data_IF_446935279334
#
_entry.id   IF_446935279334
#
_cell.length_a   1.000
_cell.length_b   1.000
_cell.length_c   1.000
_cell.angle_alpha   90.00
_cell.angle_beta   90.00
_cell.angle_gamma   90.00
#
_symmetry.space_group_name_H-M   'P 1'
#
loop_
_entity.id
_entity.type
_entity.pdbx_description
1 polymer ?
#
# COMPACT_ATOMS: atom_id res chain seq x y z
N UNK A 1 7.24 -7.64 -19.95
CA UNK A 1 7.73 -5.87 -19.79
C UNK A 1 7.13 -5.39 -18.47
N UNK A 2 8.70 -4.86 -17.67
CA UNK A 2 7.98 -4.22 -16.63
C UNK A 2 7.19 -2.97 -16.83
N UNK A 3 6.04 -2.97 -16.13
CA UNK A 3 4.81 -2.06 -16.53
C UNK A 3 5.17 -1.18 -15.59
N UNK A 4 4.95 -0.15 -14.94
CA UNK A 4 4.60 1.06 -14.21
C UNK A 4 3.42 2.24 -14.10
N UNK A 5 2.86 2.01 -13.01
CA UNK A 5 2.07 3.33 -12.88
C UNK A 5 2.24 4.21 -11.97
N UNK A 6 2.03 5.61 -11.90
CA UNK A 6 1.35 6.44 -10.73
C UNK A 6 0.21 7.28 -10.56
N UNK A 7 -0.31 6.97 -10.05
CA UNK A 7 -1.22 7.82 -9.64
C UNK A 7 -1.37 8.79 -7.79
N UNK A 8 -1.81 9.57 -8.41
CA UNK A 8 -2.30 11.32 -7.56
C UNK A 8 -3.03 10.60 -6.25
N UNK A 9 -3.00 10.56 -5.35
CA UNK A 9 -4.28 10.53 -3.90
C UNK A 9 -4.17 11.65 -3.44
N UNK A 10 -4.98 12.63 -3.88
CA UNK A 10 -5.45 13.58 -3.32
C UNK A 10 -7.55 13.97 -2.57
N UNK A 11 -7.95 12.69 -2.84
CA UNK A 11 -9.49 12.40 -2.48
C UNK A 11 -9.75 10.77 -2.30
N UNK A 12 -10.82 10.46 -2.06
CA UNK A 12 -11.31 9.42 -1.91
C UNK A 12 -11.91 8.99 -2.94
N UNK A 13 -11.84 9.51 -4.42
CA UNK A 13 -12.16 9.13 -5.65
C UNK A 13 -10.98 8.17 -5.91
N UNK A 14 -9.47 8.73 -5.62
CA UNK A 14 -8.37 8.54 -6.24
C UNK A 14 -8.14 6.55 -5.19
N UNK A 15 -8.52 7.08 -4.13
CA UNK A 15 -8.31 5.20 -3.27
C UNK A 15 -9.06 4.39 -4.08
N UNK A 16 -9.77 4.95 -4.49
CA UNK A 16 -10.56 3.65 -5.57
C UNK A 16 -10.23 3.83 -7.02
N UNK A 17 -9.83 4.57 -7.68
CA UNK A 17 -8.81 4.43 -8.86
C UNK A 17 -7.26 3.01 -8.65
N UNK A 18 -6.60 4.08 -7.52
CA UNK A 18 -5.57 2.62 -6.87
C UNK A 18 -6.16 1.55 -6.60
N UNK A 19 -7.38 0.77 -6.28
CA UNK A 19 -7.78 -0.03 -6.52
C UNK A 19 -7.96 -0.91 -7.04
N UNK A 20 -8.59 0.35 -8.27
CA UNK A 20 -9.25 -0.68 -9.83
C UNK A 20 -7.57 -0.86 -10.32
N UNK A 21 -6.68 -0.03 -10.31
CA UNK A 21 -5.54 -0.30 -11.33
C UNK A 21 -4.67 -1.50 -10.54
N UNK A 22 -4.36 -1.24 -9.26
CA UNK A 22 -3.56 -2.87 -8.51
C UNK A 22 -4.32 -4.00 -9.04
N UNK A 23 -6.18 -3.87 -9.02
CA UNK A 23 -6.87 -5.16 -9.28
C UNK A 23 -6.37 -5.49 -10.61
N UNK A 24 -5.90 -4.81 -11.78
CA UNK A 24 -5.78 -4.52 -13.01
C UNK A 24 -4.34 -5.15 -13.18
N UNK A 25 -3.59 -4.78 -12.49
CA UNK A 25 -2.05 -5.37 -12.50
C UNK A 25 -1.78 -6.76 -11.91
N UNK A 26 -3.18 -6.63 -10.85
CA UNK A 26 -2.66 -8.60 -10.39
C UNK A 26 -3.55 -9.35 -11.31
N UNK A 27 -4.69 -9.36 -12.15
CA UNK A 27 -5.19 -9.74 -13.17
C UNK A 27 -4.11 -10.44 -14.15
N UNK A 28 -3.35 -9.04 -14.67
CA UNK A 28 -2.41 -9.10 -15.90
C UNK A 28 -1.47 -10.23 -15.25
N UNK A 29 -0.71 -10.40 -14.05
CA UNK A 29 0.47 -10.90 -13.52
C UNK A 29 -0.14 -12.39 -13.29
N UNK A 30 -1.80 -12.53 -13.31
CA UNK A 30 -2.46 -13.46 -13.23
C UNK A 30 -2.03 -14.53 -11.71
N UNK A 31 -2.53 -13.17 -10.89
CA UNK A 31 -3.07 -13.91 -9.66
C UNK A 31 -3.94 -14.52 -9.12
N UNK A 32 -3.60 -15.47 -8.42
CA UNK A 32 -5.11 -16.46 -7.96
C UNK A 32 -5.96 -14.97 -7.06
N UNK A 33 -7.57 -15.58 -7.57
CA UNK A 33 -8.56 -14.98 -6.73
C UNK A 33 -8.33 -14.02 -4.64
N UNK A 34 -7.64 -15.68 -4.12
CA UNK A 34 -7.13 -14.97 -2.98
C UNK A 34 -5.89 -14.17 -2.79
N UNK A 35 -5.00 -14.30 -3.42
CA UNK A 35 -4.29 -13.07 -3.69
C UNK A 35 -4.16 -11.71 -4.64
N UNK A 36 -5.43 -12.10 -5.10
CA UNK A 36 -6.14 -10.69 -5.65
C UNK A 36 -6.91 -9.62 -4.64
N UNK A 37 -7.44 -10.30 -3.75
CA UNK A 37 -8.15 -10.29 -2.84
C UNK A 37 -7.02 -9.25 -1.44
N UNK A 38 -6.48 -9.90 -1.02
CA UNK A 38 -4.93 -9.73 -0.28
C UNK A 38 -4.58 -8.70 -0.95
N UNK A 39 -4.06 -8.24 -1.99
CA UNK A 39 -3.14 -6.93 -2.50
C UNK A 39 -4.34 -5.97 -2.84
N UNK A 40 -5.44 -5.78 -2.87
CA UNK A 40 -6.61 -5.13 -2.89
C UNK A 40 -6.52 -4.67 -1.36
N UNK A 41 -6.91 -5.32 -1.10
CA UNK A 41 -7.34 -4.50 0.19
C UNK A 41 -6.14 -3.98 1.10
N UNK A 42 -4.95 -4.79 1.26
CA UNK A 42 -3.83 -3.71 1.71
C UNK A 42 -3.72 -2.59 0.54
N UNK A 43 -3.58 -2.33 -0.48
CA UNK A 43 -3.81 -0.90 -1.19
C UNK A 43 -4.45 -0.33 -0.96
N UNK A 44 -5.71 -0.73 -0.25
CA UNK A 44 -7.02 0.26 0.11
C UNK A 44 -6.83 0.83 0.97
N UNK A 45 -6.09 0.45 2.29
CA UNK A 45 -5.64 0.32 3.33
C UNK A 45 -4.30 1.72 3.34
N UNK A 46 -3.50 1.61 2.46
CA UNK A 46 -2.61 2.16 2.49
C UNK A 46 -2.20 3.30 1.63
N UNK A 47 -3.72 3.09 0.81
CA UNK A 47 -4.19 4.54 0.23
C UNK A 47 -4.88 5.22 0.82
N UNK A 48 -5.85 4.54 1.58
CA UNK A 48 -6.26 5.55 2.49
C UNK A 48 -5.40 6.21 4.03
N UNK A 49 -4.64 5.97 4.28
CA UNK A 49 -3.58 6.19 5.06
C UNK A 49 -2.74 7.29 4.45
N UNK A 50 -2.43 7.15 3.15
CA UNK A 50 -1.63 7.89 2.37
C UNK A 50 -2.31 9.75 2.60
N UNK A 51 -3.75 9.38 2.31
CA UNK A 51 -4.82 10.28 2.29
C UNK A 51 -5.20 10.70 3.39
N UNK A 52 -5.43 10.41 4.67
CA UNK A 52 -6.52 10.45 5.66
C UNK A 52 -5.27 11.38 6.77
N UNK A 53 -3.91 10.36 6.65
CA UNK A 53 -2.57 10.97 7.50
C UNK A 53 -1.28 11.37 6.93
N UNK A 54 -1.46 11.38 5.88
CA UNK A 54 -0.43 11.60 5.14
C UNK A 54 -0.48 13.50 4.53
N UNK A 55 -2.49 13.39 4.32
CA UNK A 55 -2.76 14.57 3.21
C UNK A 55 -2.98 14.48 2.01
N UNK A 56 -2.93 13.78 1.52
CA UNK A 56 -2.43 13.25 0.15
C UNK A 56 -1.15 12.70 -0.44
N UNK A 57 -0.35 11.75 -1.46
CA UNK A 57 0.82 11.53 -2.02
C UNK A 57 0.79 10.63 -3.47
N UNK A 58 1.24 9.92 -3.25
CA UNK A 58 1.24 9.07 -4.62
C UNK A 58 1.41 7.90 -4.25
N UNK A 59 0.71 6.76 -5.22
CA UNK A 59 0.52 5.20 -5.12
C UNK A 59 1.34 4.94 -6.51
N UNK A 60 2.79 4.46 -6.35
CA UNK A 60 3.07 3.96 -7.84
C UNK A 60 3.09 2.25 -7.59
N UNK A 61 2.55 1.49 -8.64
CA UNK A 61 2.37 0.38 -9.30
C UNK A 61 3.04 0.10 -10.01
N UNK A 62 4.22 -1.25 -9.50
CA UNK A 62 5.21 -1.93 -10.39
C UNK A 62 4.93 -3.29 -10.41
N UNK A 63 5.36 -3.97 -11.60
CA UNK A 63 5.42 -5.31 -12.13
C UNK A 63 6.87 -5.60 -11.78
N UNK A 64 6.79 -6.45 -10.86
CA UNK A 64 8.72 -6.80 -10.29
C UNK A 64 8.58 -8.33 -10.82
N UNK A 65 10.24 -8.69 -10.87
CA UNK A 65 10.51 -10.29 -11.58
C UNK A 65 11.89 -10.40 -9.90
N UNK A 66 11.59 -11.91 -9.37
CA UNK A 66 12.61 -12.65 -8.74
C UNK A 66 12.69 -13.55 -9.14
N UNK A 67 13.75 -13.89 -9.89
CA UNK A 67 14.29 -15.38 -10.83
C UNK A 67 13.11 -15.50 -11.41
N UNK A 68 12.42 -16.86 -10.91
CA UNK A 68 11.15 -17.45 -11.76
C UNK A 68 9.48 -16.80 -11.21
N UNK A 69 9.91 -15.81 -10.14
CA UNK A 69 8.47 -15.02 -9.73
C UNK A 69 8.61 -14.10 -10.58
N UNK A 70 6.95 -13.74 -10.21
CA UNK A 70 6.54 -12.14 -10.81
C UNK A 70 6.06 -11.92 -9.69
N UNK A 71 5.16 -10.19 -9.34
CA UNK A 71 5.29 -9.79 -8.44
C UNK A 71 4.13 -8.28 -8.87
N UNK A 72 3.77 -7.90 -7.71
CA UNK A 72 3.43 -6.51 -7.59
C UNK A 72 3.96 -5.80 -6.57
N UNK A 73 4.77 -5.04 -6.60
CA UNK A 73 5.40 -3.90 -5.83
C UNK A 73 4.02 -2.71 -6.12
N UNK A 74 3.93 -2.08 -4.97
CA UNK A 74 3.11 -1.04 -4.40
C UNK A 74 4.05 -0.09 -3.37
N UNK A 75 4.25 0.93 -3.71
CA UNK A 75 4.82 2.31 -3.08
C UNK A 75 3.72 3.45 -3.18
N UNK A 76 3.59 3.36 -1.69
CA UNK A 76 2.80 4.62 -0.95
C UNK A 76 3.39 5.87 -0.46
N UNK A 77 3.55 6.99 -1.04
CA UNK A 77 4.44 8.04 -0.27
C UNK A 77 3.50 8.96 -0.24
N UNK A 78 3.41 10.12 1.38
CA UNK A 78 3.10 11.41 1.31
C UNK A 78 4.13 12.08 1.76
N UNK A 79 4.57 13.73 2.06
CA UNK A 79 4.58 14.50 2.79
C UNK A 79 4.01 15.40 3.89
N UNK A 80 3.30 14.20 4.35
CA UNK A 80 2.62 14.19 5.76
C UNK A 80 3.60 14.62 7.06
N UNK A 81 2.86 14.17 8.42
CA UNK A 81 4.01 14.66 9.56
C UNK A 81 4.30 13.25 9.82
N UNK A 82 4.53 12.33 9.19
CA UNK A 82 5.10 11.15 9.47
C UNK A 82 4.36 10.55 11.22
N UNK A 83 5.05 9.74 11.22
CA UNK A 83 4.76 8.23 12.22
C UNK A 83 5.83 8.84 13.05
N UNK A 84 5.40 9.26 14.72
CA UNK A 84 6.68 9.24 15.46
C UNK A 84 7.25 7.79 16.45
N UNK A 85 6.42 6.76 16.21
CA UNK A 85 6.74 5.77 16.58
C UNK A 85 6.17 4.54 15.67
N UNK A 86 6.99 4.05 14.80
CA UNK A 86 6.39 3.06 14.04
C UNK A 86 6.48 1.62 14.44
N UNK A 87 6.77 1.33 15.58
CA UNK A 87 6.69 0.14 15.99
C UNK A 87 5.11 0.03 16.48
N UNK A 88 4.91 0.78 17.68
CA UNK A 88 3.78 1.43 18.11
C UNK A 88 2.84 1.26 16.97
N UNK A 89 2.62 2.01 15.30
CA UNK A 89 1.73 2.07 14.68
C UNK A 89 1.23 0.28 13.50
N UNK A 90 2.94 -0.25 13.72
CA UNK A 90 2.78 -1.61 13.57
C UNK A 90 1.73 -3.01 14.49
N UNK A 91 1.52 -2.45 15.64
CA UNK A 91 0.85 -2.67 16.73
C UNK A 91 -0.54 -3.46 16.42
N UNK A 92 -0.79 -4.72 16.88
CA UNK A 92 -2.08 -5.29 16.38
C UNK A 92 -2.98 -4.45 17.04
N UNK A 93 -4.35 -3.97 16.59
CA UNK A 93 -5.37 -3.15 17.43
C UNK A 93 -5.15 -1.84 17.33
N UNK A 94 -3.71 -1.25 17.09
CA UNK A 94 -3.62 0.08 17.35
C UNK A 94 -4.58 0.95 16.28
N UNK A 95 -5.28 1.85 16.42
CA UNK A 95 -5.46 3.05 15.39
C UNK A 95 -5.74 4.22 16.14
N UNK A 96 -5.34 5.21 15.53
CA UNK A 96 -5.20 6.50 15.78
C UNK A 96 -6.43 7.14 15.06
N UNK A 97 -7.67 6.32 14.55
CA UNK A 97 -8.66 6.83 13.92
C UNK A 97 -9.73 5.90 14.11
N UNK A 98 -11.12 5.73 12.94
CA UNK A 98 -12.49 5.38 13.31
C UNK A 98 -12.56 3.59 12.36
N UNK A 99 -11.30 3.69 12.12
CA UNK A 99 -11.20 2.43 11.39
C UNK A 99 -10.85 1.11 12.44
N UNK A 100 -10.98 -0.01 11.74
CA UNK A 100 -10.96 -1.34 12.38
C UNK A 100 -9.69 -1.82 13.33
N UNK A 101 -8.78 -1.10 13.42
CA UNK A 101 -7.41 -1.55 14.21
C UNK A 101 -7.14 -2.20 13.23
N UNK A 102 -6.97 -2.67 11.55
CA UNK A 102 -6.52 -3.62 11.31
C UNK A 102 -5.47 -2.17 10.10
N UNK A 103 -5.26 -0.98 9.83
CA UNK A 103 -4.71 -0.45 8.65
C UNK A 103 -3.14 -0.68 8.11
N UNK A 104 -2.41 -0.47 8.95
CA UNK A 104 -0.31 -0.56 8.72
C UNK A 104 -0.58 -2.52 8.82
N UNK A 105 -1.12 -2.53 9.89
CA UNK A 105 -0.58 -4.02 9.84
C UNK A 105 -1.18 -4.93 9.49
N UNK A 106 -2.61 -4.71 8.98
CA UNK A 106 -3.19 -5.36 8.54
C UNK A 106 -2.39 -5.42 6.89
N UNK A 107 -2.08 -4.53 6.25
CA UNK A 107 -1.38 -4.43 4.97
C UNK A 107 0.04 -4.85 5.37
N UNK A 108 0.36 -5.19 6.49
CA UNK A 108 2.04 -5.97 6.46
C UNK A 108 1.45 -7.59 6.53
N UNK A 109 -0.11 -7.79 7.06
CA UNK A 109 -0.34 -9.64 7.08
C UNK A 109 -0.31 -9.83 5.32
N UNK A 110 -0.56 -8.84 4.74
CA UNK A 110 -1.56 -8.99 3.22
C UNK A 110 -0.42 -9.43 2.58
N UNK A 111 0.61 -8.75 2.53
CA UNK A 111 1.86 -8.66 1.97
C UNK A 111 3.32 -9.54 1.95
N UNK A 112 3.81 -10.19 1.26
CA UNK A 112 4.75 -11.29 1.28
C UNK A 112 5.74 -10.37 1.98
N UNK A 113 6.10 -9.23 1.51
CA UNK A 113 7.46 -8.26 1.90
C UNK A 113 6.62 -6.65 2.42
N UNK A 114 6.97 -6.05 3.32
CA UNK A 114 6.87 -5.51 3.70
C UNK A 114 7.56 -4.17 4.31
N UNK A 115 7.44 -2.90 4.09
CA UNK A 115 8.81 -1.84 4.46
C UNK A 115 7.81 -0.67 4.51
N UNK A 116 8.58 0.01 5.20
CA UNK A 116 7.86 1.05 6.07
C UNK A 116 9.29 2.28 6.58
N UNK A 117 9.57 3.73 6.03
CA UNK A 117 9.90 4.55 6.24
C UNK A 117 9.28 5.75 6.65
N UNK A 118 9.73 6.29 7.66
CA UNK A 118 8.52 7.77 8.11
C UNK A 118 9.77 8.57 8.70
N UNK A 119 9.73 9.65 8.72
CA UNK A 119 10.25 10.86 9.47
C UNK A 119 9.44 11.91 10.01
N UNK A 120 9.52 12.08 11.37
CA UNK A 120 8.23 13.23 11.46
C UNK A 120 8.35 14.78 10.98
N UNK A 121 7.78 15.33 10.57
CA UNK A 121 7.30 16.55 9.53
C UNK A 121 7.98 16.35 8.01
N UNK A 122 8.62 15.41 7.67
CA UNK A 122 8.94 15.27 6.44
C UNK A 122 7.94 14.26 5.56
N UNK A 123 7.21 12.90 6.33
CA UNK A 123 6.05 12.32 5.57
C UNK A 123 6.42 10.58 5.76
N UNK A 124 5.80 10.06 5.01
CA UNK A 124 5.55 8.32 5.29
C UNK A 124 6.04 7.45 3.96
N UNK A 125 6.78 6.66 3.63
CA UNK A 125 6.78 6.08 2.86
C UNK A 125 6.67 4.55 3.65
N UNK A 126 5.66 3.62 2.07
CA UNK A 126 5.08 2.08 2.68
C UNK A 126 5.41 1.41 1.41
N UNK A 127 6.49 0.43 1.20
CA UNK A 127 6.54 -0.44 0.24
C UNK A 127 5.92 -1.73 0.43
N UNK A 128 5.10 -2.58 -0.06
CA UNK A 128 5.16 -3.90 -0.11
C UNK A 128 5.04 -4.55 -1.70
N UNK A 129 5.46 -5.69 -1.29
CA UNK A 129 5.71 -6.75 -2.38
C UNK A 129 4.52 -8.03 -1.94
N UNK A 130 3.87 -8.48 -3.23
CA UNK A 130 3.25 -9.53 -3.23
C UNK A 130 3.97 -10.54 -4.38
N UNK A 131 4.02 -11.30 -4.64
CA UNK A 131 4.57 -12.88 -5.38
C UNK A 131 3.31 -13.79 -5.57
N UNK A 132 3.31 -13.89 -7.00
CA UNK A 132 2.74 -15.23 -7.66
C UNK A 132 3.76 -16.51 -7.16
#
# INVERSE_FOLDING_TARGET
MERTETILIQSSTDVVLVRQSVRQFAVEIGFGLVDQTKIVTAASELARNTLDYGGGGTAKLETVESGRRRGLKLTFEDQGPGIVDIDLALKDGFTTGSGLGMGLSGAKRLANEFEIQSVVGEGTRVTIIRWK
#
